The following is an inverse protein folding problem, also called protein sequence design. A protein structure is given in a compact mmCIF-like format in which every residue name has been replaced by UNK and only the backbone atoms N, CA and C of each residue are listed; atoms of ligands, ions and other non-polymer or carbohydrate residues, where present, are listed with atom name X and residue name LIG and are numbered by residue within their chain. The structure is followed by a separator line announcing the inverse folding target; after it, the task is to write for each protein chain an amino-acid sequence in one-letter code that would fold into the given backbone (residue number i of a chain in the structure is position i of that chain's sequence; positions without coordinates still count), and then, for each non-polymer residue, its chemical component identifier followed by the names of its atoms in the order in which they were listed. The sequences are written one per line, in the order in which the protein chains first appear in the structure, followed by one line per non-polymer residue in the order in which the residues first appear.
data_IF_859302914244
#
_entry.id   IF_859302914244
#
_cell.length_a   1.000
_cell.length_b   1.000
_cell.length_c   1.000
_cell.angle_alpha   90.00
_cell.angle_beta   90.00
_cell.angle_gamma   90.00
#
_symmetry.space_group_name_H-M   'P 1'
#
loop_
_entity.id
_entity.type
_entity.pdbx_description
1 polymer ?
#
# COMPACT_ATOMS: atom_id res chain seq x y z
N UNK A 1 -8.52 19.39 -22.42
CA UNK A 1 -8.99 18.49 -21.37
C UNK A 1 -9.01 19.80 -19.27
N UNK A 2 -10.41 19.99 -19.69
CA UNK A 2 -10.80 20.45 -18.25
C UNK A 2 -10.47 19.97 -16.81
N UNK A 3 -9.43 20.15 -16.00
CA UNK A 3 -8.90 20.26 -14.90
C UNK A 3 -10.24 18.82 -13.68
N UNK A 4 -11.62 19.71 -14.08
CA UNK A 4 -12.40 19.41 -13.24
C UNK A 4 -13.13 17.73 -13.37
N UNK A 5 -12.40 17.07 -14.62
CA UNK A 5 -13.06 15.54 -14.50
C UNK A 5 -11.78 15.09 -13.64
N UNK A 6 -10.57 15.12 -12.75
CA UNK A 6 -10.09 14.44 -12.06
C UNK A 6 -10.43 14.45 -11.10
N UNK A 7 -11.22 13.53 -10.29
CA UNK A 7 -11.69 14.33 -8.49
C UNK A 7 -9.63 14.02 -7.92
N UNK A 8 -8.61 13.41 -8.07
CA UNK A 8 -7.78 13.51 -7.22
C UNK A 8 -7.35 15.04 -7.61
N UNK A 9 -7.49 15.95 -8.83
CA UNK A 9 -7.43 17.54 -9.10
C UNK A 9 -8.19 18.32 -7.63
N UNK A 10 -9.18 17.95 -8.15
CA UNK A 10 -10.33 18.57 -7.28
C UNK A 10 -10.48 18.11 -5.44
N UNK A 11 -10.12 17.24 -5.28
CA UNK A 11 -9.15 16.68 -4.19
C UNK A 11 -8.05 17.62 -3.53
N UNK A 12 -7.03 17.49 -4.18
CA UNK A 12 -5.71 18.93 -3.88
C UNK A 12 -6.01 19.98 -3.99
N UNK A 13 -7.26 20.16 -5.11
CA UNK A 13 -7.72 22.13 -4.84
C UNK A 13 -8.48 22.84 -4.24
N UNK A 14 -9.07 21.95 -3.02
CA UNK A 14 -9.94 20.89 -1.88
C UNK A 14 -9.13 21.35 -0.62
N UNK A 15 -7.81 21.62 -0.47
CA UNK A 15 -6.63 21.14 0.52
C UNK A 15 -7.55 19.49 0.88
N UNK A 16 -8.18 18.66 0.41
CA UNK A 16 -8.61 17.71 1.35
C UNK A 16 -7.58 16.98 2.15
N UNK A 17 -7.71 16.82 3.69
CA UNK A 17 -6.80 15.86 4.16
C UNK A 17 -6.63 14.71 3.78
N UNK A 18 -5.32 14.22 4.18
CA UNK A 18 -4.84 13.18 3.44
C UNK A 18 -4.73 12.13 4.37
N UNK A 19 -4.04 12.54 5.83
CA UNK A 19 -3.71 11.99 7.45
C UNK A 19 -5.15 10.77 7.41
N UNK A 20 -4.91 9.65 7.79
CA UNK A 20 -6.02 8.99 8.10
C UNK A 20 -6.43 7.76 7.25
N UNK A 21 -5.73 8.12 5.48
CA UNK A 21 -6.85 7.68 4.31
C UNK A 21 -6.05 6.62 3.99
N UNK A 22 -5.44 6.27 4.07
CA UNK A 22 -4.94 4.75 4.01
C UNK A 22 -6.02 3.55 4.34
N UNK A 23 -6.27 2.55 3.14
CA UNK A 23 -7.24 1.73 3.34
C UNK A 23 -6.02 0.70 4.51
N UNK A 24 -7.42 0.49 5.74
CA UNK A 24 -6.76 -0.66 6.97
C UNK A 24 -7.26 -1.67 6.02
N UNK A 25 -6.44 -2.72 6.10
CA UNK A 25 -6.41 -4.57 6.50
C UNK A 25 -5.64 -5.08 7.20
N UNK A 26 -5.74 -6.23 7.98
CA UNK A 26 -4.80 -6.80 9.01
C UNK A 26 -4.05 -7.89 8.15
N UNK A 27 -4.56 -8.23 6.65
CA UNK A 27 -4.00 -8.79 5.99
C UNK A 27 -3.94 -8.46 4.67
N UNK A 28 -3.18 -7.88 3.64
CA UNK A 28 -3.22 -7.90 2.26
C UNK A 28 -2.61 -8.89 1.43
N UNK A 29 -3.29 -9.01 0.28
CA UNK A 29 -2.92 -10.23 -0.52
C UNK A 29 -2.93 -9.97 -1.60
N UNK A 30 -2.07 -10.15 -2.32
CA UNK A 30 -1.50 -9.44 -3.80
C UNK A 30 -1.46 -11.15 -4.75
N UNK A 31 -2.15 -11.11 -5.52
CA UNK A 31 -2.57 -12.03 -6.93
C UNK A 31 -2.03 -11.59 -8.00
N UNK A 32 -1.04 -12.33 -8.67
CA UNK A 32 -0.45 -11.91 -9.98
C UNK A 32 -1.36 -12.15 -10.79
N UNK A 33 -1.82 -11.09 -11.77
CA UNK A 33 -3.38 -11.33 -12.94
C UNK A 33 -2.64 -10.32 -13.78
N UNK A 34 -2.74 -10.76 -15.42
CA UNK A 34 -2.68 -9.94 -16.51
C UNK A 34 -3.61 -8.56 -16.06
N UNK A 35 -3.06 -7.17 -16.26
CA UNK A 35 -3.64 -6.32 -15.82
C UNK A 35 -4.99 -5.83 -16.92
N UNK A 36 -4.91 -6.71 -18.39
CA UNK A 36 -5.72 -6.53 -19.67
C UNK A 36 -7.04 -7.58 -18.89
N UNK A 37 -7.21 -8.24 -18.10
CA UNK A 37 -7.92 -8.88 -17.47
C UNK A 37 -8.63 -8.53 -16.73
N UNK A 38 -8.46 -7.33 -15.95
CA UNK A 38 -8.93 -7.19 -14.79
C UNK A 38 -10.58 -5.83 -15.14
N UNK A 39 -11.23 -6.47 -13.89
CA UNK A 39 -12.89 -6.01 -14.61
C UNK A 39 -13.18 -4.66 -13.38
N UNK A 40 -14.06 -3.63 -13.52
CA UNK A 40 -14.13 -2.47 -12.75
C UNK A 40 -13.98 -3.29 -11.33
N UNK A 41 -14.76 -4.22 -10.75
CA UNK A 41 -14.19 -4.94 -9.76
C UNK A 41 -13.28 -6.12 -9.89
N UNK A 42 -12.37 -5.75 -9.66
CA UNK A 42 -10.71 -6.40 -9.86
C UNK A 42 -10.92 -8.22 -9.07
N UNK A 43 -11.47 -8.64 -8.53
CA UNK A 43 -11.48 -9.61 -7.96
C UNK A 43 -12.77 -10.86 -8.61
N UNK A 44 -13.91 -9.80 -9.60
CA UNK A 44 -14.56 -10.43 -10.83
C UNK A 44 -13.32 -10.71 -12.34
N UNK A 45 -12.02 -10.21 -12.36
CA UNK A 45 -11.28 -10.45 -13.46
C UNK A 45 -11.74 -11.97 -14.49
N UNK A 46 -11.22 -11.51 -15.52
CA UNK A 46 -11.71 -12.74 -16.48
C UNK A 46 -10.13 -13.14 -16.76
N UNK A 47 -9.69 -14.24 -17.83
CA UNK A 47 -8.87 -15.13 -17.58
C UNK A 47 -8.80 -16.53 -16.97
N UNK A 48 -10.18 -17.23 -16.90
CA UNK A 48 -9.93 -18.09 -15.61
C UNK A 48 -10.13 -17.47 -14.47
N UNK A 49 -10.09 -16.80 -13.82
CA UNK A 49 -9.47 -16.05 -12.32
C UNK A 49 -10.59 -16.98 -11.49
N UNK A 50 -10.77 -17.53 -10.46
CA UNK A 50 -11.41 -17.89 -9.51
C UNK A 50 -12.64 -17.06 -9.33
N UNK A 51 -14.22 -17.74 -9.66
CA UNK A 51 -15.03 -17.08 -8.93
C UNK A 51 -15.49 -17.02 -7.26
N UNK A 52 -16.02 -15.98 -6.97
CA UNK A 52 -16.02 -16.44 -5.57
C UNK A 52 -15.23 -15.84 -4.83
N UNK A 53 -14.32 -15.34 -5.00
CA UNK A 53 -13.26 -14.85 -3.80
C UNK A 53 -13.75 -13.57 -3.20
N UNK A 54 -14.15 -12.53 -3.54
CA UNK A 54 -14.73 -11.93 -3.08
C UNK A 54 -15.84 -12.14 -2.05
N UNK A 55 -16.48 -13.05 -1.80
CA UNK A 55 -17.37 -13.48 -0.88
C UNK A 55 -16.87 -14.53 -0.14
N UNK A 56 -15.93 -15.05 -0.59
CA UNK A 56 -14.86 -15.48 0.66
C UNK A 56 -14.22 -14.88 1.46
N UNK A 57 -12.97 -13.76 0.99
CA UNK A 57 -12.65 -12.76 1.20
C UNK A 57 -13.56 -12.32 2.26
N UNK A 58 -14.85 -11.64 2.11
CA UNK A 58 -15.51 -10.90 2.86
C UNK A 58 -15.78 -12.36 4.21
N UNK A 59 -16.25 -12.93 4.13
CA UNK A 59 -16.50 -14.54 5.15
C UNK A 59 -15.14 -14.37 5.99
N UNK A 60 -14.50 -14.68 5.16
CA UNK A 60 -12.87 -14.93 6.29
C UNK A 60 -12.37 -14.06 6.82
N UNK A 61 -12.80 -12.59 6.40
CA UNK A 61 -12.29 -11.47 7.32
C UNK A 61 -13.22 -11.71 8.46
N UNK A 62 -14.55 -12.19 8.60
CA UNK A 62 -14.93 -12.15 10.23
C UNK A 62 -14.11 -13.13 11.38
N UNK A 63 -13.58 -13.74 10.25
CA UNK A 63 -12.65 -15.03 11.57
C UNK A 63 -10.87 -14.47 11.06
N UNK A 64 -10.35 -14.21 10.68
CA UNK A 64 -8.88 -13.94 10.57
C UNK A 64 -8.62 -12.36 11.29
N UNK A 65 -9.31 -11.22 10.62
CA UNK A 65 -9.62 -9.61 10.71
C UNK A 65 -9.62 -9.46 9.29
N UNK A 66 -9.62 -8.27 8.99
CA UNK A 66 -10.26 -7.62 8.11
C UNK A 66 -8.66 -8.06 6.51
N UNK A 67 -9.36 -8.94 5.39
CA UNK A 67 -8.11 -9.03 4.01
C UNK A 67 -8.65 -8.21 3.21
N UNK A 68 -7.29 -8.07 2.80
CA UNK A 68 -8.09 -7.32 1.24
C UNK A 68 -6.73 -7.75 0.32
N UNK A 69 -7.41 -8.54 -0.79
CA UNK A 69 -6.89 -8.83 -1.83
C UNK A 69 -6.86 -8.05 -3.17
N UNK A 70 -6.11 -7.72 -3.60
CA UNK A 70 -5.78 -7.00 -4.95
C UNK A 70 -4.98 -7.85 -5.97
N UNK A 71 -5.47 -7.21 -7.16
CA UNK A 71 -4.37 -8.14 -8.40
C UNK A 71 -3.39 -7.29 -8.48
N UNK A 72 -2.35 -7.82 -9.03
CA UNK A 72 -1.27 -6.74 -9.31
C UNK A 72 -0.93 -7.63 -10.47
N UNK A 73 0.73 -6.46 -11.41
CA UNK A 73 0.87 -7.42 -12.94
C UNK A 73 2.61 -6.08 -12.93
N UNK A 74 3.24 -7.09 -13.94
CA UNK A 74 4.45 -6.48 -14.67
C UNK A 74 3.70 -6.87 -15.90
N UNK A 75 4.76 -6.47 -16.63
CA UNK A 75 4.76 -6.11 -18.36
C UNK A 75 5.35 -7.57 -18.51
N UNK A 76 4.95 -8.16 -19.52
CA UNK A 76 4.83 -9.49 -19.79
C UNK A 76 4.53 -11.00 -19.33
N UNK A 77 3.38 -10.72 -18.51
CA UNK A 77 2.93 -11.53 -17.60
C UNK A 77 1.58 -12.65 -18.37
N UNK A 78 1.84 -13.94 -17.89
CA UNK A 78 0.59 -15.11 -18.61
C UNK A 78 -0.08 -15.65 -17.17
N UNK A 79 -1.54 -15.37 -17.00
CA UNK A 79 -2.38 -16.21 -16.27
C UNK A 79 -1.67 -17.46 -15.82
N UNK A 80 -0.83 -17.94 -16.83
CA UNK A 80 -0.96 -19.43 -16.46
C UNK A 80 -0.53 -20.29 -15.40
N UNK A 81 0.05 -19.03 -14.58
CA UNK A 81 0.67 -19.75 -13.25
C UNK A 81 0.82 -18.22 -12.21
N UNK A 82 0.06 -18.33 -11.25
CA UNK A 82 0.53 -17.05 -10.28
C UNK A 82 1.34 -16.95 -9.31
N UNK A 83 1.91 -16.00 -8.78
CA UNK A 83 2.33 -15.76 -7.44
C UNK A 83 1.25 -15.04 -6.46
N UNK A 84 1.81 -15.13 -5.02
CA UNK A 84 0.53 -15.40 -4.50
C UNK A 84 1.33 -14.46 -3.24
N UNK A 85 1.46 -13.09 -2.61
CA UNK A 85 1.83 -12.26 -1.48
C UNK A 85 1.17 -12.01 -0.71
N UNK A 86 1.62 -12.21 0.71
CA UNK A 86 0.96 -12.32 1.82
C UNK A 86 1.33 -11.19 3.07
N UNK A 87 1.14 -9.98 3.46
CA UNK A 87 1.26 -9.27 4.39
C UNK A 87 1.02 -9.20 5.45
N UNK A 88 1.10 -9.29 6.88
CA UNK A 88 2.48 -8.45 7.01
C UNK A 88 3.69 -9.72 7.16
N UNK A 89 3.05 -10.76 7.05
CA UNK A 89 3.50 -11.75 7.08
C UNK A 89 4.49 -12.54 6.41
N UNK A 90 5.15 -11.89 4.98
CA UNK A 90 6.15 -11.77 4.02
C UNK A 90 6.18 -13.02 3.39
N UNK A 91 5.07 -13.73 3.15
CA UNK A 91 4.75 -14.83 2.49
C UNK A 91 4.77 -14.67 0.79
N UNK A 92 5.86 -15.87 0.01
CA UNK A 92 5.25 -15.88 -1.43
C UNK A 92 4.66 -17.46 -1.48
N UNK A 93 3.71 -17.33 -2.15
CA UNK A 93 3.67 -18.67 -3.04
C UNK A 93 3.58 -18.86 -3.97
N UNK A 94 4.68 -19.09 -4.94
CA UNK A 94 5.02 -19.51 -6.13
C UNK A 94 4.27 -20.40 -7.13
N UNK A 95 4.42 -20.04 -8.41
CA UNK A 95 3.81 -20.97 -9.63
C UNK A 95 2.32 -21.55 -9.25
N UNK A 96 1.80 -20.74 -8.49
CA UNK A 96 0.31 -21.47 -7.99
C UNK A 96 -0.80 -21.30 -9.15
N UNK A 97 -1.29 -22.52 -9.65
CA UNK A 97 -2.76 -22.41 -10.70
C UNK A 97 -3.13 -21.72 -10.54
N UNK A 98 -4.38 -21.00 -11.45
CA UNK A 98 -5.46 -20.11 -11.26
C UNK A 98 -6.67 -20.89 -10.32
N UNK A 99 -6.83 -22.24 -10.99
CA UNK A 99 -7.68 -23.37 -9.98
C UNK A 99 -7.36 -23.30 -8.40
N UNK A 100 -6.35 -23.02 -8.22
CA UNK A 100 -5.70 -23.52 -7.02
C UNK A 100 -5.23 -22.40 -5.73
N UNK A 101 -5.85 -21.09 -6.32
CA UNK A 101 -5.53 -19.78 -5.57
C UNK A 101 -6.64 -19.61 -4.59
N UNK A 102 -8.15 -20.50 -4.63
CA UNK A 102 -8.43 -20.20 -3.62
C UNK A 102 -8.51 -21.24 -2.15
N UNK A 103 -7.56 -22.91 -2.96
CA UNK A 103 -6.95 -24.06 -1.54
C UNK A 103 -6.54 -23.13 -1.01
N UNK A 104 -5.41 -22.62 -1.80
CA UNK A 104 -4.10 -21.68 -1.28
C UNK A 104 -4.17 -21.12 -0.12
N UNK A 105 -5.43 -20.02 -0.51
CA UNK A 105 -5.51 -18.99 0.70
C UNK A 105 -6.51 -19.46 1.72
N UNK A 106 -7.59 -20.36 1.55
CA UNK A 106 -8.26 -21.20 2.55
C UNK A 106 -7.33 -21.48 3.52
N UNK A 107 -6.48 -22.60 3.22
CA UNK A 107 -5.32 -23.46 3.63
C UNK A 107 -4.51 -22.40 4.51
N UNK A 108 -4.27 -21.16 3.80
CA UNK A 108 -3.05 -20.36 4.78
C UNK A 108 -4.17 -19.94 5.76
N UNK A 109 -5.50 -19.27 5.78
CA UNK A 109 -6.02 -18.59 6.69
C UNK A 109 -6.69 -19.20 7.45
N UNK A 110 -6.95 -20.52 7.58
CA UNK A 110 -7.63 -21.85 8.44
C UNK A 110 -6.55 -23.05 9.01
N UNK A 111 -5.20 -23.02 8.23
CA UNK A 111 -4.68 -23.92 8.78
C UNK A 111 -3.44 -23.65 8.64
N UNK A 112 -3.27 -22.81 8.17
CA UNK A 112 -1.96 -21.75 8.20
C UNK A 112 -0.96 -22.75 7.32
N UNK A 113 0.44 -22.57 7.16
CA UNK A 113 1.23 -23.16 6.56
C UNK A 113 1.77 -24.92 6.67
N UNK A 114 1.06 -25.54 5.82
CA UNK A 114 0.61 -26.60 5.68
C UNK A 114 2.05 -27.58 3.76
N UNK A 115 2.29 -28.53 4.14
CA UNK A 115 2.84 -29.17 3.15
C UNK A 115 2.34 -29.57 1.76
N UNK A 116 0.55 -29.08 1.70
CA UNK A 116 0.07 -29.39 0.63
C UNK A 116 0.73 -27.64 -0.31
N UNK A 117 1.26 -26.51 0.13
CA UNK A 117 1.14 -25.44 -0.26
C UNK A 117 2.40 -24.90 0.70
N UNK A 118 3.32 -24.69 0.17
CA UNK A 118 4.72 -24.40 0.97
C UNK A 118 5.20 -22.93 0.26
N UNK A 119 4.74 -21.61 1.22
CA UNK A 119 5.54 -20.47 0.57
C UNK A 119 7.20 -20.58 0.96
N UNK A 120 7.49 -19.24 0.41
CA UNK A 120 8.70 -18.61 0.58
C UNK A 120 8.52 -17.59 1.50
N UNK A 121 9.90 -16.67 1.79
CA UNK A 121 10.12 -15.89 2.68
C UNK A 121 10.21 -14.69 1.47
N UNK A 122 8.97 -13.55 1.43
CA UNK A 122 9.54 -12.50 0.62
C UNK A 122 11.03 -11.39 1.11
N UNK A 123 11.86 -11.85 -0.09
CA UNK A 123 13.10 -11.01 0.32
C UNK A 123 13.74 -9.84 -0.31
N UNK A 124 12.98 -9.49 -1.14
CA UNK A 124 12.62 -8.52 -1.65
C UNK A 124 11.36 -7.12 -1.59
N UNK A 125 11.36 -6.43 -0.93
CA UNK A 125 10.43 -5.41 -1.06
C UNK A 125 10.04 -4.97 -1.87
N UNK A 126 8.71 -4.75 -1.78
CA UNK A 126 7.75 -4.10 -2.94
C UNK A 126 7.17 -2.88 -2.70
N UNK A 127 6.51 -2.13 -3.90
CA UNK A 127 5.92 -1.18 -4.24
C UNK A 127 5.08 -1.49 -4.57
N UNK A 128 3.91 -1.39 -4.36
CA UNK A 128 2.38 -1.33 -5.04
C UNK A 128 1.36 -0.07 -5.40
N UNK A 129 1.99 0.01 -7.02
CA UNK A 129 0.99 1.43 -7.44
C UNK A 129 -0.06 1.70 -7.96
N UNK A 130 -1.27 1.96 -7.78
CA UNK A 130 -2.22 1.83 -8.27
C UNK A 130 -2.70 2.48 -9.61
N UNK A 131 -2.62 1.21 -10.45
CA UNK A 131 -3.20 1.83 -12.62
C UNK A 131 -4.34 1.39 -12.45
N UNK A 132 -5.39 1.01 -11.60
CA UNK A 132 -6.72 0.91 -12.34
C UNK A 132 -8.13 1.39 -13.12
N UNK A 133 -7.28 1.55 -14.08
CA UNK A 133 -8.19 2.80 -15.09
C UNK A 133 -9.69 2.30 -15.42
N UNK A 134 -10.14 0.69 -15.15
CA UNK A 134 -11.61 0.46 -15.17
C UNK A 134 -12.44 1.49 -13.75
N UNK A 135 -11.58 1.39 -12.82
CA UNK A 135 -12.47 1.60 -11.76
C UNK A 135 -11.86 2.91 -12.09
N UNK A 136 -11.11 3.57 -11.75
CA UNK A 136 -11.02 5.60 -12.01
C UNK A 136 -9.97 5.96 -12.53
N UNK A 137 -9.82 6.73 -13.55
CA UNK A 137 -9.28 7.56 -14.20
C UNK A 137 -7.98 8.07 -13.79
N UNK A 138 -8.17 8.40 -12.50
CA UNK A 138 -7.12 9.61 -11.76
C UNK A 138 -6.26 8.20 -11.95
N UNK A 139 -6.69 6.92 -11.33
CA UNK A 139 -5.63 5.92 -11.22
C UNK A 139 -4.81 5.32 -12.39
N UNK A 140 -5.87 5.28 -13.80
CA UNK A 140 -5.10 5.55 -15.28
C UNK A 140 -3.88 6.18 -15.24
N UNK A 141 -4.41 7.59 -15.05
CA UNK A 141 -3.47 8.50 -15.65
C UNK A 141 -2.54 8.96 -14.82
N UNK A 142 -2.20 9.15 -13.21
CA UNK A 142 -1.37 9.60 -12.50
C UNK A 142 -0.54 8.44 -12.03
N UNK A 143 -1.01 7.28 -11.73
CA UNK A 143 -0.81 6.47 -11.11
C UNK A 143 0.10 5.18 -12.25
N UNK A 144 -0.07 5.69 -13.52
CA UNK A 144 0.57 4.69 -14.77
C UNK A 144 2.59 6.22 -14.74
N UNK A 145 1.66 7.53 -14.79
CA UNK A 145 3.15 8.11 -14.66
C UNK A 145 4.44 7.99 -13.39
N UNK A 146 3.13 7.48 -12.05
CA UNK A 146 3.91 7.44 -11.34
C UNK A 146 4.59 6.05 -11.41
N UNK A 147 4.50 4.62 -12.33
CA UNK A 147 5.19 3.46 -11.76
C UNK A 147 6.25 3.92 -12.77
N UNK A 148 6.25 5.03 -13.87
CA UNK A 148 7.08 4.93 -15.02
C UNK A 148 8.41 5.50 -14.67
N UNK A 149 7.83 6.73 -13.28
CA UNK A 149 8.94 7.47 -12.84
C UNK A 149 9.70 6.81 -11.99
N UNK A 150 9.11 5.53 -11.35
CA UNK A 150 9.46 4.82 -9.87
C UNK A 150 10.57 3.81 -10.68
N UNK A 151 9.90 3.32 -11.42
CA UNK A 151 10.94 2.05 -12.19
C UNK A 151 12.33 3.12 -12.80
N UNK A 152 12.14 4.19 -13.68
CA UNK A 152 13.61 5.03 -14.34
C UNK A 152 14.56 5.07 -12.89
N UNK A 153 13.71 5.84 -11.51
CA UNK A 153 14.56 6.45 -10.77
C UNK A 153 15.42 4.52 -9.60
N UNK A 154 14.43 3.68 -9.60
CA UNK A 154 15.08 2.47 -9.34
C UNK A 154 15.81 1.92 -9.93
N UNK A 155 16.34 1.73 -10.89
CA UNK A 155 17.23 1.24 -12.07
C UNK A 155 17.98 2.57 -12.20
N UNK A 156 18.02 3.82 -12.10
CA UNK A 156 19.21 4.52 -12.25
C UNK A 156 19.93 4.16 -10.72
N UNK A 157 19.10 3.96 -9.48
CA UNK A 157 19.96 3.85 -8.44
C UNK A 157 20.47 2.57 -7.97
N UNK A 158 20.07 1.62 -8.60
CA UNK A 158 20.50 0.68 -8.68
C UNK A 158 19.89 -0.34 -7.17
N UNK A 159 19.32 0.32 -7.05
CA UNK A 159 17.95 -0.15 -5.84
C UNK A 159 17.02 -1.24 -5.45
N UNK A 160 17.35 -2.39 -4.59
CA UNK A 160 17.06 -3.71 -4.93
C UNK A 160 15.07 -3.42 -3.85
N UNK A 161 14.37 -3.01 -5.26
CA UNK A 161 13.13 -3.26 -4.72
C UNK A 161 12.17 -3.73 -6.10
N UNK A 162 10.87 -3.80 -6.18
CA UNK A 162 9.96 -4.73 -7.00
C UNK A 162 8.82 -3.69 -7.13
N UNK A 163 8.81 -3.00 -8.08
CA UNK A 163 7.46 -1.98 -8.68
C UNK A 163 6.53 -2.99 -9.09
N UNK A 164 5.67 -3.21 -8.88
CA UNK A 164 4.02 -3.89 -9.11
C UNK A 164 2.97 -2.47 -9.57
N UNK A 165 2.45 -2.91 -10.89
CA UNK A 165 1.20 -2.00 -10.99
C UNK A 165 0.21 -2.97 -9.78
N UNK A 166 -0.70 -1.98 -8.97
CA UNK A 166 -2.11 -2.70 -9.03
C UNK A 166 -3.27 -2.41 -9.30
N UNK A 167 -4.39 -3.08 -8.90
CA UNK A 167 -5.66 -3.00 -8.55
C UNK A 167 -6.00 -1.81 -7.64
N UNK A 168 -7.30 -2.01 -7.51
CA UNK A 168 -7.86 -0.55 -6.75
C UNK A 168 -7.07 -0.69 -5.18
N UNK A 169 -6.24 0.71 -4.87
CA UNK A 169 -5.65 0.45 -3.47
C UNK A 169 -6.65 1.21 -2.67
N UNK A 170 -7.82 2.05 -2.96
CA UNK A 170 -8.19 2.81 -1.95
C UNK A 170 -7.63 4.42 -2.26
N UNK A 171 -8.52 5.06 -1.98
CA UNK A 171 -8.37 6.37 -2.27
C UNK A 171 -8.27 7.46 -3.72
N UNK A 172 -8.78 6.83 -4.83
CA UNK A 172 -8.52 7.67 -6.02
C UNK A 172 -8.37 9.21 -6.41
N UNK A 173 -9.23 9.79 -5.67
CA UNK A 173 -9.24 11.23 -5.21
C UNK A 173 -7.99 11.70 -4.51
N UNK A 174 -6.78 10.79 -4.23
CA UNK A 174 -5.49 11.13 -3.80
C UNK A 174 -4.50 10.03 -4.27
N UNK A 175 -4.89 9.90 -5.96
CA UNK A 175 -4.41 9.32 -6.68
C UNK A 175 -3.23 10.33 -7.22
N UNK A 176 -1.63 9.86 -7.97
CA UNK A 176 -1.55 8.35 -7.86
C UNK A 176 -0.91 7.71 -6.23
N UNK A 177 -1.95 7.21 -5.61
CA UNK A 177 -2.00 6.27 -4.99
C UNK A 177 -1.01 5.03 -4.62
N UNK A 178 -0.41 4.71 -3.58
CA UNK A 178 0.89 3.67 -3.62
C UNK A 178 1.19 3.24 -1.95
N UNK A 179 1.26 2.00 -2.06
CA UNK A 179 1.62 1.32 -0.84
C UNK A 179 3.23 0.40 -0.88
N UNK A 180 3.77 0.75 0.20
CA UNK A 180 5.23 0.66 0.42
C UNK A 180 5.49 -0.93 1.04
N UNK A 181 5.60 -2.06 1.09
CA UNK A 181 6.08 -2.99 1.76
C UNK A 181 7.48 -3.59 2.10
N UNK A 182 7.61 -4.41 3.45
CA UNK A 182 6.86 -4.73 4.12
C UNK A 182 6.00 -3.45 5.12
N UNK A 183 6.91 -2.05 5.11
CA UNK A 183 6.58 -1.20 6.44
C UNK A 183 4.76 -0.68 6.40
N UNK A 184 4.58 -1.55 4.95
CA UNK A 184 2.77 -0.79 5.06
C UNK A 184 2.55 0.68 5.38
N UNK A 185 3.24 1.30 4.50
CA UNK A 185 3.21 3.05 4.44
C UNK A 185 2.62 3.15 3.37
N UNK A 186 1.18 4.14 3.34
CA UNK A 186 0.34 4.19 2.09
C UNK A 186 1.08 6.14 1.72
N UNK A 187 0.87 5.97 0.41
CA UNK A 187 1.13 7.38 -0.11
C UNK A 187 0.01 7.97 -1.23
N UNK A 188 -0.36 9.15 -1.08
CA UNK A 188 -1.10 9.68 -2.21
C UNK A 188 -0.77 11.03 -2.55
N UNK A 189 -1.14 11.35 -3.78
CA UNK A 189 -0.27 12.91 -4.25
C UNK A 189 0.76 12.70 -4.51
N UNK A 190 1.34 11.95 -4.30
CA UNK A 190 2.94 11.79 -4.28
C UNK A 190 3.31 12.79 -6.04
N UNK A 191 4.54 13.47 -5.86
CA UNK A 191 4.59 14.29 -6.95
C UNK A 191 5.53 13.99 -7.67
N UNK A 192 5.87 13.48 -8.91
CA UNK A 192 6.84 12.47 -9.52
C UNK A 192 8.22 13.70 -9.81
N UNK A 193 8.34 15.22 -9.08
CA UNK A 193 9.36 15.73 -9.39
C UNK A 193 9.90 15.75 -7.88
N UNK A 194 8.89 15.04 -6.55
CA UNK A 194 9.55 14.87 -5.13
C UNK A 194 9.81 13.12 -4.90
N UNK A 195 9.68 12.51 -5.83
CA UNK A 195 10.23 11.24 -5.97
C UNK A 195 11.54 11.13 -5.31
N UNK A 196 12.65 11.75 -5.75
CA UNK A 196 14.10 11.88 -5.59
C UNK A 196 13.94 11.52 -3.64
N UNK A 197 13.13 12.70 -2.98
CA UNK A 197 13.11 12.98 -1.55
C UNK A 197 12.26 11.32 -0.92
N UNK A 198 11.63 11.27 -1.68
CA UNK A 198 10.75 9.57 -1.19
C UNK A 198 11.70 8.64 -1.10
N UNK A 199 12.66 8.31 -2.61
CA UNK A 199 13.52 7.56 -2.42
C UNK A 199 14.47 7.73 -1.36
N UNK A 200 14.84 8.75 -1.35
CA UNK A 200 16.19 9.38 0.19
C UNK A 200 15.56 9.13 1.72
N UNK A 201 13.69 9.11 1.76
CA UNK A 201 13.43 8.81 3.28
C UNK A 201 13.26 7.65 3.42
N UNK A 202 13.02 7.06 2.22
CA UNK A 202 12.84 5.38 2.06
C UNK A 202 14.05 4.70 2.28
N UNK A 203 15.11 4.91 1.96
CA UNK A 203 16.53 4.65 2.24
C UNK A 203 16.99 4.51 3.60
N UNK A 204 16.71 5.33 4.22
CA UNK A 204 17.00 5.51 5.70
C UNK A 204 15.65 5.11 6.46
N UNK A 205 14.59 4.36 5.91
CA UNK A 205 13.38 4.11 6.38
C UNK A 205 13.08 5.13 7.50
N UNK A 206 12.50 6.29 6.51
CA UNK A 206 11.81 7.58 7.43
C UNK A 206 10.71 7.10 6.60
N UNK A 207 9.53 8.11 6.96
CA UNK A 207 8.39 8.03 6.10
C UNK A 207 8.75 9.54 5.46
N UNK A 208 8.24 9.11 4.16
CA UNK A 208 8.04 10.98 3.31
C UNK A 208 7.00 11.54 3.65
N UNK A 209 6.94 12.19 4.74
CA UNK A 209 5.89 13.12 5.25
C UNK A 209 4.69 13.83 4.30
N UNK A 210 5.31 14.58 2.86
CA UNK A 210 4.47 15.37 2.07
C UNK A 210 3.03 14.65 1.52
N UNK A 211 3.98 13.00 1.12
CA UNK A 211 2.67 12.52 1.01
C UNK A 211 1.90 11.23 1.45
N UNK A 212 2.22 11.34 2.75
CA UNK A 212 1.89 10.52 3.45
C UNK A 212 0.15 9.83 4.50
N UNK A 213 0.10 9.06 4.05
CA UNK A 213 -1.67 8.61 4.07
C UNK A 213 -2.05 8.01 5.34
N UNK A 214 -1.13 7.95 6.12
CA UNK A 214 -0.89 6.44 7.35
C UNK A 214 -0.62 5.37 6.96
N UNK A 215 -0.13 4.33 7.81
CA UNK A 215 -0.07 2.90 7.55
C UNK A 215 -1.53 2.08 7.31
N UNK A 216 -1.14 0.93 6.83
CA UNK A 216 -2.30 0.21 6.29
C UNK A 216 -2.77 -0.93 7.43
N UNK A 217 -2.11 -1.11 8.41
CA UNK A 217 -2.26 -1.56 9.53
C UNK A 217 -2.58 -1.05 10.86
N UNK A 218 -2.81 0.12 10.83
CA UNK A 218 -3.21 0.92 11.74
C UNK A 218 -4.85 1.24 11.19
N UNK A 219 -5.17 1.13 12.54
CA UNK A 219 -7.31 1.72 12.36
C UNK A 219 -7.52 3.35 12.53
N UNK A 220 -8.19 3.52 11.69
CA UNK A 220 -8.95 4.97 11.37
C UNK A 220 -8.23 5.78 12.19
N UNK A 221 -8.40 6.02 14.11
CA UNK A 221 -7.79 6.96 14.62
C UNK A 221 -6.42 6.74 15.17
N UNK A 222 -5.98 5.41 15.04
CA UNK A 222 -4.18 5.42 15.08
C UNK A 222 -3.65 6.17 13.84
N UNK A 223 -4.12 5.64 12.27
CA UNK A 223 -3.69 6.19 11.58
C UNK A 223 -3.82 7.57 11.54
N UNK A 224 -4.76 8.15 11.65
CA UNK A 224 -5.04 9.95 12.00
C UNK A 224 -3.54 10.34 12.83
N UNK A 225 -3.50 9.80 14.11
CA UNK A 225 -2.53 10.26 15.26
C UNK A 225 -1.11 10.08 14.50
N UNK A 226 -0.97 8.88 13.63
CA UNK A 226 1.04 8.36 13.78
C UNK A 226 0.78 9.15 12.19
N UNK A 227 -0.02 9.33 11.53
CA UNK A 227 0.26 10.33 10.33
C UNK A 227 0.38 11.72 10.76
N UNK A 228 -0.45 12.37 11.46
CA UNK A 228 -0.24 13.43 11.63
C UNK A 228 1.24 13.99 12.66
N UNK A 229 1.90 13.02 13.32
CA UNK A 229 3.00 12.82 14.11
C UNK A 229 3.96 12.78 13.01
N UNK A 230 3.83 11.74 12.26
CA UNK A 230 4.89 11.98 11.11
C UNK A 230 5.26 13.05 10.28
N UNK A 231 4.12 13.74 9.68
CA UNK A 231 3.88 14.92 8.76
C UNK A 231 5.27 16.18 9.76
N UNK A 232 4.56 16.37 10.94
CA UNK A 232 5.15 16.89 12.33
C UNK A 232 6.92 16.64 11.87
N UNK A 233 7.22 15.70 12.37
CA UNK A 233 8.55 15.08 12.16
C UNK A 233 8.94 15.27 11.02
N UNK A 234 8.45 14.39 9.89
CA UNK A 234 9.25 15.38 8.63
C UNK A 234 9.87 16.57 8.27
N UNK A 235 8.69 17.45 8.52
CA UNK A 235 8.94 18.99 8.18
C UNK A 235 9.69 19.24 9.58
N UNK A 236 10.39 19.12 10.48
CA UNK A 236 10.96 19.27 11.29
C UNK A 236 12.38 18.75 11.21
N UNK A 237 12.13 17.75 9.65
CA UNK A 237 13.93 16.69 9.65
C UNK A 237 13.86 15.90 10.99
N UNK A 238 13.14 15.63 11.29
CA UNK A 238 13.16 14.80 12.66
C UNK A 238 13.26 12.99 12.26
N UNK A 239 13.71 12.18 12.43
CA UNK A 239 13.02 10.70 12.82
C UNK A 239 12.43 10.69 13.75
N UNK A 240 11.04 9.68 13.20
CA UNK A 240 10.71 9.45 14.24
C UNK A 240 9.47 8.50 14.00
N UNK A 241 9.65 7.13 14.81
CA UNK A 241 9.34 6.00 15.14
C UNK A 241 7.79 6.18 15.60
N UNK A 242 6.92 6.81 15.94
CA UNK A 242 5.90 7.02 17.06
C UNK A 242 5.01 6.30 17.49
N UNK A 243 5.18 5.77 18.66
CA UNK A 243 4.01 4.35 19.24
C UNK A 243 2.77 5.47 19.74
N UNK A 244 1.74 4.82 19.23
CA UNK A 244 0.50 5.74 19.56
C UNK A 244 -0.38 4.50 20.49
N UNK A 245 -0.68 5.62 21.30
CA UNK A 245 -1.49 4.81 22.50
C UNK A 245 -2.41 5.47 23.13
N UNK A 246 -3.38 4.74 24.63
CA UNK A 246 -4.25 5.62 24.77
C UNK A 246 -5.02 6.81 23.70
N UNK A 247 -5.65 6.08 22.81
CA UNK A 247 -6.85 6.91 21.87
C UNK A 247 -8.02 6.32 22.68
N UNK A 248 -8.45 8.18 22.27
CA UNK A 248 -9.93 7.99 23.50
C UNK A 248 -10.60 8.96 22.75
N UNK A 249 -11.70 9.03 22.13
CA UNK A 249 -12.57 9.33 21.42
C UNK A 249 -13.08 10.20 22.62
N UNK A 250 -13.42 11.74 22.20
CA UNK A 250 -14.15 12.78 23.39
C UNK A 250 -15.56 12.71 22.67
N UNK A 251 -15.33 13.36 21.32
CA UNK A 251 -16.39 13.50 20.65
C UNK A 251 -16.70 13.08 19.37
N UNK A 252 -17.30 13.23 17.96
CA UNK A 252 -17.45 12.58 16.77
C UNK A 252 -16.46 13.02 16.07
N UNK A 253 -15.88 14.31 16.66
CA UNK A 253 -14.89 14.89 15.83
C UNK A 253 -13.70 14.79 16.47
N UNK A 254 -13.52 14.97 17.90
CA UNK A 254 -12.26 15.21 18.46
C UNK A 254 -11.90 14.00 19.05
N UNK A 255 -10.77 13.30 19.22
CA UNK A 255 -9.49 12.36 20.35
C UNK A 255 -8.69 12.85 20.50
N UNK A 256 -8.46 12.47 21.71
CA UNK A 256 -6.82 12.39 22.36
C UNK A 256 -6.15 11.54 22.39
N UNK A 257 -4.33 11.08 22.03
CA UNK A 257 -3.58 10.08 22.43
C UNK A 257 -2.48 10.49 22.76
N UNK A 258 -1.86 9.67 23.29
CA UNK A 258 -0.37 9.68 23.64
C UNK A 258 0.55 9.36 22.42
N UNK A 259 1.91 10.07 21.70
CA UNK A 259 2.65 9.49 21.18
C UNK A 259 3.74 9.35 21.84
N UNK A 260 4.38 8.16 22.08
CA UNK A 260 6.13 7.87 22.26
C UNK A 260 6.85 7.72 21.34
N UNK A 261 7.83 8.89 21.29
CA UNK A 261 9.00 8.83 20.52
C UNK A 261 9.96 7.97 21.03
N UNK A 262 10.09 6.35 20.50
CA UNK A 262 10.88 6.01 20.50
C UNK A 262 12.50 6.51 20.34
N UNK A 263 13.36 6.76 21.47
CA UNK A 263 14.87 7.82 20.56
C UNK A 263 15.45 6.42 19.70
N UNK A 264 15.62 6.33 18.62
CA UNK A 264 16.38 6.09 17.64
C UNK A 264 17.93 6.41 18.00
N UNK A 265 18.43 5.18 18.88
CA UNK A 265 19.88 5.77 18.58
C UNK A 265 20.46 6.20 17.34
N UNK A 266 21.34 7.42 16.92
CA UNK A 266 21.80 7.98 15.79
C UNK A 266 20.69 9.15 15.39
N UNK A 267 20.22 10.35 16.53
CA UNK A 267 20.24 11.53 16.93
C UNK A 267 22.11 11.91 16.57
N UNK A 268 23.12 11.45 15.49
CA UNK A 268 24.23 11.95 15.35
C UNK A 268 24.13 12.75 13.91
N UNK A 269 23.15 13.28 13.67
CA UNK A 269 23.50 14.53 12.67
C UNK A 269 23.27 16.11 12.50
N UNK A 270 22.45 16.23 13.89
CA UNK A 270 22.05 17.32 14.02
C UNK A 270 23.06 18.58 15.09
N UNK A 271 24.13 18.35 14.86
CA UNK A 271 25.59 18.89 16.29
C UNK A 271 25.70 20.07 15.86
N UNK A 272 25.59 20.75 14.32
CA UNK A 272 26.38 22.30 14.05
C UNK A 272 25.40 23.07 12.67
N UNK A 273 24.01 23.51 13.30
CA UNK A 273 23.53 24.55 13.39
C UNK A 273 22.57 25.87 14.30
N UNK A 274 23.92 26.26 14.30
CA UNK A 274 23.46 27.98 15.81
C UNK A 274 22.47 28.58 14.76
#
# INVERSE_FOLDING_TARGET
MTDFNYCSILSKKSNEPIAGTAPYAKHFVFITWPKKYWQYDALEAKGDFPKGLKKWMKEQSKVSGKISIRLINCSGMSPDKVEIYIYPEKYCYSNVLPGQITAVLETYFRDGITTAFLPTPIEVDQIFICTHGRHDKCCAKFGQELVDKVRYHVSKQKTDVEIWESSHLGGHRFAPTMIDFPTGRAYGRLCTDELPNYLASRKINQVYGVAYRGSVFLTELEQVAEAHVQHYCYAQGWYCQPLIRKIERLTEDDFRCMANFNDAENSVYLQNII
#
